data_IF_469424077276
#
_entry.id   IF_469424077276
#
_cell.length_a   1.000
_cell.length_b   1.000
_cell.length_c   1.000
_cell.angle_alpha   90.00
_cell.angle_beta   90.00
_cell.angle_gamma   90.00
#
_symmetry.space_group_name_H-M   'P 1'
#
loop_
_entity.id
_entity.type
_entity.pdbx_description
1 polymer ?
#
# COMPACT_ATOMS: atom_id res chain seq x y z
N UNK A 1 -9.70 -0.81 -37.03
CA UNK A 1 -10.90 -0.56 -36.67
C UNK A 1 -10.99 -0.44 -35.32
N UNK A 2 -10.84 -1.25 -34.14
CA UNK A 2 -11.10 -1.30 -32.78
C UNK A 2 -10.24 0.16 -32.35
N UNK A 3 -9.56 0.52 -32.18
CA UNK A 3 -8.72 1.75 -31.99
C UNK A 3 -9.49 3.49 -31.71
N UNK A 4 -10.02 2.91 -33.24
CA UNK A 4 -11.12 4.53 -33.37
C UNK A 4 -12.13 4.16 -32.36
N UNK A 5 -12.82 3.15 -32.21
CA UNK A 5 -14.20 2.98 -31.50
C UNK A 5 -13.62 3.32 -29.52
N UNK A 6 -12.41 3.35 -28.87
CA UNK A 6 -12.08 3.55 -27.84
C UNK A 6 -12.30 4.79 -27.96
N UNK A 7 -11.59 5.52 -28.58
CA UNK A 7 -11.58 7.07 -28.18
C UNK A 7 -13.16 7.76 -29.14
N UNK A 8 -13.70 7.46 -29.59
CA UNK A 8 -15.84 7.46 -29.82
C UNK A 8 -16.06 7.00 -28.37
N UNK A 9 -15.65 5.91 -27.60
CA UNK A 9 -16.43 5.74 -26.54
C UNK A 9 -15.90 6.56 -25.22
N UNK A 10 -15.08 8.15 -25.25
CA UNK A 10 -15.07 9.01 -24.81
C UNK A 10 -15.63 9.98 -24.37
N UNK A 11 -17.01 9.74 -25.40
CA UNK A 11 -17.79 10.95 -25.99
C UNK A 11 -19.20 11.28 -24.62
N UNK A 12 -19.43 10.25 -23.45
CA UNK A 12 -19.75 10.35 -22.42
C UNK A 12 -19.39 10.33 -22.13
N UNK A 13 -19.23 12.23 -21.38
CA UNK A 13 -18.83 12.64 -20.04
C UNK A 13 -19.39 11.61 -18.73
N UNK A 14 -18.74 10.75 -17.87
CA UNK A 14 -18.55 10.88 -16.22
C UNK A 14 -17.80 9.64 -16.02
N UNK A 15 -17.67 8.60 -16.84
CA UNK A 15 -16.76 7.34 -16.02
C UNK A 15 -15.67 7.32 -16.84
N UNK A 16 -14.33 7.52 -16.55
CA UNK A 16 -12.73 6.81 -17.32
C UNK A 16 -13.14 5.14 -16.67
N UNK A 17 -13.19 4.35 -17.37
CA UNK A 17 -12.61 3.25 -17.30
C UNK A 17 -10.74 3.15 -17.08
N UNK A 18 -11.31 2.16 -15.95
CA UNK A 18 -9.65 1.91 -14.61
C UNK A 18 -8.58 1.25 -16.48
N UNK A 19 -7.54 2.02 -16.28
CA UNK A 19 -6.54 1.87 -17.03
C UNK A 19 -5.35 0.79 -16.90
N UNK A 20 -6.00 -0.47 -17.56
CA UNK A 20 -5.34 -1.76 -17.14
C UNK A 20 -4.09 -1.80 -18.20
N UNK A 21 -2.98 -2.42 -17.44
CA UNK A 21 -1.74 -2.71 -18.81
C UNK A 21 -0.98 -3.84 -18.28
N UNK A 22 -0.70 -4.68 -19.34
CA UNK A 22 0.44 -5.74 -18.91
C UNK A 22 1.67 -5.77 -18.94
N UNK A 23 2.45 -5.49 -17.76
CA UNK A 23 3.68 -5.22 -18.11
C UNK A 23 4.60 -6.55 -17.66
N UNK A 24 6.20 -6.40 -17.91
CA UNK A 24 6.83 -7.16 -17.42
C UNK A 24 6.80 -7.21 -15.80
N UNK A 25 6.63 -8.29 -15.04
CA UNK A 25 7.04 -8.40 -13.98
C UNK A 25 7.63 -7.49 -12.72
N UNK A 26 9.47 -8.05 -13.66
CA UNK A 26 10.50 -7.52 -12.91
C UNK A 26 10.50 -5.91 -12.58
N UNK A 27 9.78 -5.41 -14.19
CA UNK A 27 9.81 -3.65 -13.93
C UNK A 27 8.48 -3.08 -12.83
N UNK A 28 8.48 -3.91 -12.52
CA UNK A 28 7.16 -3.70 -10.98
C UNK A 28 7.75 -3.69 -9.56
N UNK A 29 8.05 -2.58 -9.06
CA UNK A 29 8.24 -2.33 -7.65
C UNK A 29 8.03 -2.17 -6.53
N UNK A 30 8.20 -1.89 -5.47
CA UNK A 30 7.69 -1.69 -4.38
C UNK A 30 8.09 -0.74 -3.56
N UNK A 31 7.42 0.10 -2.80
CA UNK A 31 7.82 0.97 -2.05
C UNK A 31 7.78 1.13 -0.28
N UNK A 32 7.44 -0.45 0.12
CA UNK A 32 7.72 -0.44 1.44
C UNK A 32 8.14 -1.98 1.16
N UNK A 33 8.62 -2.60 2.66
CA UNK A 33 9.15 -3.62 2.61
C UNK A 33 7.89 -4.77 2.55
N UNK A 34 7.75 -6.27 2.61
CA UNK A 34 6.79 -6.79 2.09
C UNK A 34 6.79 -7.96 3.31
N UNK A 35 5.58 -8.26 3.78
CA UNK A 35 5.34 -9.65 5.03
C UNK A 35 5.15 -10.89 4.08
N UNK A 36 6.19 -11.84 4.68
CA UNK A 36 6.67 -12.88 4.09
C UNK A 36 5.56 -13.78 4.06
N UNK A 37 4.76 -13.45 5.56
CA UNK A 37 3.42 -14.73 5.73
C UNK A 37 2.25 -14.63 5.10
N UNK A 38 2.10 -12.98 5.04
CA UNK A 38 1.04 -12.80 3.87
C UNK A 38 1.57 -13.05 2.65
N UNK A 39 2.58 -13.26 2.06
CA UNK A 39 3.27 -13.60 0.73
C UNK A 39 2.84 -14.97 0.40
N UNK A 40 3.11 -16.06 0.83
CA UNK A 40 3.02 -17.02 1.21
C UNK A 40 1.50 -18.13 1.05
N UNK A 41 0.27 -17.31 1.67
CA UNK A 41 -0.75 -17.87 1.83
C UNK A 41 -1.03 -17.59 0.01
N UNK A 42 -1.09 -16.10 0.25
CA UNK A 42 -1.84 -15.80 -0.87
C UNK A 42 -0.92 -16.21 -2.11
N UNK A 43 0.01 -16.70 -2.18
CA UNK A 43 1.01 -17.08 -3.11
C UNK A 43 0.43 -18.39 -3.74
N UNK A 44 -0.07 -19.31 -2.72
CA UNK A 44 -1.03 -21.03 -2.91
C UNK A 44 -2.28 -20.22 -3.25
N UNK A 45 -3.37 -19.50 -2.55
CA UNK A 45 -4.35 -19.29 -3.37
C UNK A 45 -4.65 -18.54 -4.74
N UNK A 46 -3.30 -17.53 -5.22
CA UNK A 46 -3.36 -17.42 -6.57
C UNK A 46 -3.25 -18.84 -7.23
N UNK A 47 -2.11 -19.74 -7.12
CA UNK A 47 -1.78 -20.53 -7.89
C UNK A 47 -2.71 -21.66 -8.13
N UNK A 48 -3.45 -22.10 -6.67
CA UNK A 48 -4.60 -23.09 -6.86
C UNK A 48 -5.98 -22.47 -7.57
N UNK A 49 -6.47 -21.44 -7.20
CA UNK A 49 -7.49 -20.60 -8.55
C UNK A 49 -7.31 -20.82 -9.80
N UNK A 50 -5.87 -20.76 -10.27
CA UNK A 50 -5.49 -20.45 -12.00
C UNK A 50 -6.18 -19.31 -12.42
N UNK A 51 -6.34 -18.00 -11.62
CA UNK A 51 -6.86 -17.00 -11.80
C UNK A 51 -6.04 -15.66 -11.25
N UNK A 52 -5.72 -14.38 -12.50
CA UNK A 52 -5.56 -12.87 -11.55
C UNK A 52 -6.51 -12.62 -11.78
N UNK A 53 -6.95 -12.09 -10.02
CA UNK A 53 -7.47 -11.37 -9.26
C UNK A 53 -7.27 -9.94 -8.95
N UNK A 54 -8.07 -9.02 -9.43
CA UNK A 54 -7.71 -7.44 -8.33
C UNK A 54 -6.54 -6.93 -8.62
N UNK A 55 -6.26 -6.64 -10.17
CA UNK A 55 -4.63 -6.35 -10.58
C UNK A 55 -4.13 -4.92 -9.37
N UNK A 56 -2.82 -5.28 -9.55
CA UNK A 56 -1.93 -4.33 -8.15
C UNK A 56 -2.60 -2.78 -8.96
N UNK A 57 -2.53 -1.49 -8.07
CA UNK A 57 -2.40 -0.08 -9.00
C UNK A 57 -0.95 0.41 -8.71
N UNK A 58 -0.63 1.35 -9.70
CA UNK A 58 0.69 1.70 -9.94
C UNK A 58 0.62 2.21 -10.72
N UNK A 59 2.15 3.70 -10.30
CA UNK A 59 2.36 4.83 -11.65
C UNK A 59 3.64 4.30 -11.86
N UNK A 60 3.71 4.93 -13.33
CA UNK A 60 4.63 5.01 -14.20
C UNK A 60 6.07 5.54 -13.44
N UNK A 61 7.04 5.20 -13.49
CA UNK A 61 8.02 6.43 -12.94
C UNK A 61 9.27 6.59 -14.39
N UNK A 62 10.15 7.97 -14.27
CA UNK A 62 10.61 8.09 -15.57
C UNK A 62 11.67 7.52 -16.02
N UNK A 63 11.90 6.27 -15.37
CA UNK A 63 12.66 5.47 -15.91
C UNK A 63 12.16 3.92 -16.43
N UNK A 64 11.02 4.74 -16.76
CA UNK A 64 9.94 3.52 -17.29
C UNK A 64 9.79 1.92 -16.26
N UNK A 65 9.98 2.17 -15.31
CA UNK A 65 9.56 0.98 -14.23
C UNK A 65 7.92 1.23 -13.74
N UNK A 66 7.35 0.60 -12.92
CA UNK A 66 6.14 0.63 -12.28
C UNK A 66 6.30 0.86 -10.81
N UNK A 67 5.91 1.60 -10.24
CA UNK A 67 5.97 1.66 -8.43
C UNK A 67 4.29 1.38 -7.75
N UNK A 68 4.33 0.03 -7.04
CA UNK A 68 2.78 0.05 -6.67
C UNK A 68 2.70 0.67 -5.29
N UNK A 69 1.35 1.30 -5.90
CA UNK A 69 0.66 2.07 -4.50
C UNK A 69 -0.33 1.47 -4.14
N UNK A 70 -0.74 0.13 -4.03
CA UNK A 70 -1.65 -0.80 -3.65
C UNK A 70 -1.58 -1.89 -4.33
N UNK A 71 -1.47 -3.35 -3.59
CA UNK A 71 -0.97 -4.30 -3.88
C UNK A 71 0.51 -5.21 -3.80
N UNK A 72 0.84 -4.99 -2.60
CA UNK A 72 2.37 -5.18 -1.93
C UNK A 72 2.12 -6.75 -2.59
N UNK A 73 1.47 -7.29 -1.55
CA UNK A 73 1.23 -8.34 -0.98
C UNK A 73 0.92 -9.46 -2.55
N UNK A 74 0.15 -9.04 -3.67
CA UNK A 74 -0.24 -9.39 -4.60
C UNK A 74 1.18 -9.51 -5.94
N UNK A 75 1.86 -8.49 -5.72
CA UNK A 75 2.96 -8.17 -6.68
C UNK A 75 4.00 -9.28 -6.14
N UNK A 76 4.51 -9.14 -4.45
CA UNK A 76 5.50 -10.24 -4.46
C UNK A 76 5.19 -11.55 -4.43
N UNK A 77 4.00 -12.15 -4.63
CA UNK A 77 3.67 -13.34 -4.71
C UNK A 77 3.44 -13.75 -6.02
N UNK A 78 3.23 -13.05 -7.35
CA UNK A 78 3.65 -13.04 -8.35
C UNK A 78 4.93 -13.21 -9.01
N UNK A 79 5.99 -12.36 -8.18
CA UNK A 79 7.22 -12.66 -8.42
C UNK A 79 8.02 -13.57 -7.51
N UNK A 80 7.36 -14.22 -6.54
CA UNK A 80 7.23 -15.66 -5.94
C UNK A 80 7.06 -16.62 -7.11
N UNK A 81 5.74 -16.69 -7.77
CA UNK A 81 5.62 -17.59 -8.55
C UNK A 81 6.67 -17.55 -10.19
N UNK A 82 7.41 -16.62 -10.15
CA UNK A 82 8.38 -16.56 -11.29
C UNK A 82 7.37 -15.89 -12.98
N UNK A 83 6.49 -15.36 -12.74
CA UNK A 83 5.07 -15.04 -13.33
C UNK A 83 5.96 -13.47 -14.52
N UNK A 84 5.89 -13.94 -15.25
CA UNK A 84 7.30 -13.21 -16.20
C UNK A 84 6.46 -11.97 -16.72
N UNK A 85 5.27 -11.54 -16.85
CA UNK A 85 4.14 -10.62 -16.57
C UNK A 85 2.97 -10.52 -15.60
N UNK A 86 2.52 -9.54 -15.25
CA UNK A 86 1.32 -9.01 -14.55
C UNK A 86 0.40 -8.18 -14.96
N UNK A 87 -0.81 -8.23 -15.02
CA UNK A 87 -1.94 -7.54 -15.33
C UNK A 87 -2.06 -6.28 -13.84
N UNK A 88 -1.76 -4.91 -14.43
CA UNK A 88 -1.73 -3.88 -13.29
C UNK A 88 -3.00 -2.63 -13.66
N UNK A 89 -3.64 -1.80 -12.53
CA UNK A 89 -3.94 -0.81 -13.22
C UNK A 89 -3.19 0.69 -12.71
N UNK A 90 -2.78 0.76 -14.16
CA UNK A 90 -1.81 2.07 -13.76
C UNK A 90 -2.93 3.44 -13.61
N UNK A 91 -1.98 4.52 -13.11
CA UNK A 91 -2.71 5.40 -12.05
C UNK A 91 -1.81 6.45 -12.90
N UNK A 92 -2.36 8.30 -12.74
CA UNK A 92 -1.04 9.59 -12.44
C UNK A 92 -1.32 9.53 -11.36
N UNK A 93 -0.13 9.44 -10.81
CA UNK A 93 0.05 9.32 -9.05
C UNK A 93 -0.18 10.56 -8.61
N UNK A 94 -0.10 11.54 -9.70
CA UNK A 94 -0.07 13.32 -9.51
C UNK A 94 -1.44 14.09 -9.30
N UNK A 95 -2.54 13.13 -10.25
CA UNK A 95 -3.51 13.31 -10.07
C UNK A 95 -4.11 13.59 -8.77
N UNK A 96 -5.32 14.90 -8.69
CA UNK A 96 -5.21 15.66 -7.22
C UNK A 96 -6.04 14.37 -6.70
N UNK A 97 -7.11 13.57 -7.35
CA UNK A 97 -7.97 12.87 -6.90
C UNK A 97 -7.06 11.62 -5.81
N UNK A 98 -5.87 11.57 -5.90
CA UNK A 98 -5.65 10.71 -5.38
C UNK A 98 -4.07 11.15 -4.21
N UNK A 99 -4.93 10.21 -2.92
CA UNK A 99 -3.80 11.22 -1.75
C UNK A 99 -2.95 10.08 -1.11
N UNK A 100 -2.23 10.32 -0.57
CA UNK A 100 -1.19 10.01 0.13
C UNK A 100 -1.56 9.87 2.01
N UNK A 101 -2.12 9.17 2.38
CA UNK A 101 -2.11 9.40 3.69
C UNK A 101 -1.26 7.94 4.44
N UNK A 102 -1.01 8.28 5.92
CA UNK A 102 -0.31 7.58 6.49
C UNK A 102 -1.13 6.42 7.62
N UNK A 103 -1.43 5.27 7.56
CA UNK A 103 -2.09 4.43 8.94
C UNK A 103 -1.12 4.66 10.40
N UNK A 104 -1.97 4.92 11.28
CA UNK A 104 -1.16 4.58 12.93
C UNK A 104 -1.57 3.22 13.01
N UNK A 105 -0.66 2.35 13.95
CA UNK A 105 -0.97 0.79 14.43
C UNK A 105 -0.93 1.42 15.98
N UNK A 106 -2.29 -0.04 15.79
CA UNK A 106 -2.28 -0.20 17.35
C UNK A 106 -1.83 -1.34 17.59
N UNK A 107 -0.90 -2.09 18.57
CA UNK A 107 -0.55 -3.41 18.78
C UNK A 107 -0.52 -3.44 20.11
N UNK A 108 -0.40 -5.07 20.25
CA UNK A 108 0.02 -5.95 21.59
C UNK A 108 1.01 -5.84 22.41
N UNK A 109 2.15 -5.11 21.71
CA UNK A 109 3.11 -4.82 22.10
C UNK A 109 3.23 -3.83 23.18
N UNK A 110 4.21 -3.63 24.24
CA UNK A 110 4.35 -2.38 25.45
C UNK A 110 4.51 -1.78 25.07
N UNK A 111 4.60 -0.18 25.50
CA UNK A 111 5.47 1.02 24.98
C UNK A 111 6.49 1.19 25.81
N UNK A 112 6.53 0.35 26.95
CA UNK A 112 8.14 -0.10 27.20
C UNK A 112 9.17 -1.01 26.90
N UNK A 113 8.50 -2.00 25.90
CA UNK A 113 9.23 -2.45 25.06
C UNK A 113 9.71 -1.94 24.18
N UNK A 114 8.73 -1.06 23.53
CA UNK A 114 9.12 -0.22 22.10
C UNK A 114 10.81 0.82 23.12
N UNK A 115 10.20 1.26 24.04
CA UNK A 115 11.60 1.97 24.71
C UNK A 115 12.57 1.03 24.77
N UNK A 116 12.85 0.02 24.89
CA UNK A 116 13.96 -0.88 25.50
C UNK A 116 14.50 -1.33 23.99
N UNK A 117 13.69 -1.53 23.02
CA UNK A 117 13.97 -2.02 21.84
C UNK A 117 14.93 -1.18 21.06
N UNK A 118 14.07 0.12 20.81
CA UNK A 118 14.80 1.20 20.05
C UNK A 118 15.80 2.25 20.79
N UNK A 119 16.20 2.72 22.12
CA UNK A 119 17.13 2.89 22.64
C UNK A 119 18.73 2.47 23.01
N UNK A 120 18.43 1.29 22.71
CA UNK A 120 19.59 0.27 22.40
C UNK A 120 20.49 0.84 21.32
N UNK A 121 20.53 1.75 20.27
CA UNK A 121 21.30 2.34 19.48
C UNK A 121 21.36 4.00 19.60
N UNK A 122 22.51 4.64 19.83
CA UNK A 122 23.31 6.54 19.76
C UNK A 122 22.28 7.10 19.27
N UNK A 123 21.11 7.38 20.30
CA UNK A 123 19.18 8.10 19.74
C UNK A 123 19.43 9.03 21.51
N UNK A 124 18.94 10.21 20.44
CA UNK A 124 18.30 11.09 20.95
C UNK A 124 17.35 10.36 22.41
N UNK A 125 17.01 10.69 23.93
CA UNK A 125 16.35 10.09 24.63
C UNK A 125 14.89 10.32 24.19
N UNK A 126 13.46 9.46 24.41
CA UNK A 126 12.75 9.72 24.10
C UNK A 126 12.07 10.34 25.14
N UNK A 127 11.24 11.24 24.89
CA UNK A 127 10.46 12.39 26.03
C UNK A 127 8.91 11.96 25.97
N UNK A 128 8.57 11.90 27.60
CA UNK A 128 7.04 11.99 27.89
C UNK A 128 5.93 13.17 27.56
N UNK A 129 5.02 12.95 27.24
CA UNK A 129 4.37 13.91 27.12
C UNK A 129 2.48 12.97 26.91
N UNK A 130 1.63 14.26 26.78
CA UNK A 130 0.38 13.64 26.47
C UNK A 130 -0.21 13.16 24.91
N UNK A 131 -0.88 12.25 24.42
CA UNK A 131 -1.32 12.51 23.22
C UNK A 131 -1.75 13.47 22.18
N UNK A 132 -2.58 14.44 23.28
CA UNK A 132 -2.84 16.03 22.32
C UNK A 132 -1.49 16.46 22.24
N UNK A 133 -0.99 16.62 22.97
CA UNK A 133 0.66 17.31 23.25
C UNK A 133 1.88 16.67 21.72
N UNK A 134 1.94 15.26 21.79
CA UNK A 134 2.42 14.58 20.24
C UNK A 134 1.82 14.82 19.02
N UNK A 135 0.48 14.48 19.40
CA UNK A 135 -0.05 15.01 17.81
C UNK A 135 0.12 16.14 17.77
N UNK A 136 0.33 17.35 18.19
CA UNK A 136 0.53 18.99 17.73
C UNK A 136 1.96 18.67 17.26
N UNK A 137 2.85 18.45 18.21
CA UNK A 137 4.50 18.33 17.59
C UNK A 137 4.23 17.78 16.54
N UNK A 138 3.85 16.41 16.65
CA UNK A 138 4.13 16.00 14.77
C UNK A 138 3.49 16.66 13.95
N UNK A 139 2.66 16.91 13.79
CA UNK A 139 1.62 18.13 13.30
C UNK A 139 2.48 19.07 12.53
N UNK A 140 3.05 19.94 13.31
CA UNK A 140 4.56 20.78 13.54
C UNK A 140 5.36 20.47 13.03
N UNK A 141 5.75 18.72 12.19
CA UNK A 141 7.23 18.33 12.87
C UNK A 141 7.91 18.59 13.12
N UNK A 142 7.98 18.83 14.28
CA UNK A 142 8.69 18.67 15.31
C UNK A 142 9.18 17.31 16.23
N UNK A 143 8.77 16.28 15.81
CA UNK A 143 8.67 15.06 16.26
C UNK A 143 8.83 14.23 15.00
N UNK A 144 9.60 13.23 15.00
CA UNK A 144 9.33 11.79 13.62
C UNK A 144 8.08 11.60 14.05
N UNK A 145 7.66 10.74 15.02
CA UNK A 145 6.58 9.69 15.27
C UNK A 145 6.60 9.92 16.92
N UNK A 146 5.42 9.03 17.48
CA UNK A 146 5.37 8.93 18.68
C UNK A 146 4.57 8.02 19.19
N UNK A 147 4.56 6.91 20.59
CA UNK A 147 4.00 6.02 20.75
C UNK A 147 3.02 6.23 22.13
N UNK A 148 1.86 5.96 22.69
CA UNK A 148 1.05 5.69 23.37
C UNK A 148 0.44 4.64 24.05
N UNK A 149 0.46 4.67 25.52
CA UNK A 149 -0.41 3.40 26.48
C UNK A 149 -2.14 4.08 25.60
N UNK A 150 -2.73 3.18 26.35
CA UNK A 150 -3.78 3.16 26.61
C UNK A 150 -4.63 4.38 27.41
N UNK A 151 -3.74 4.62 28.27
CA UNK A 151 -4.44 6.11 29.52
C UNK A 151 -3.72 7.50 28.83
N UNK A 152 -3.34 7.20 27.53
CA UNK A 152 -2.78 8.61 26.85
C UNK A 152 -1.21 9.14 26.98
N UNK A 153 -0.50 8.26 27.80
CA UNK A 153 0.45 8.54 27.88
C UNK A 153 1.50 8.17 26.69
N UNK A 154 2.39 9.22 26.07
CA UNK A 154 3.02 9.11 25.11
C UNK A 154 4.84 9.27 25.31
N UNK A 155 5.24 8.58 24.33
CA UNK A 155 6.74 8.61 24.31
C UNK A 155 7.03 9.00 22.96
N UNK A 156 7.52 10.79 23.01
CA UNK A 156 7.85 11.08 21.38
C UNK A 156 9.58 10.75 20.66
N UNK A 157 9.49 10.58 19.46
CA UNK A 157 10.38 9.64 18.57
C UNK A 157 11.33 11.17 18.47
N UNK A 158 12.38 11.45 18.26
CA UNK A 158 12.88 12.60 17.99
C UNK A 158 13.05 12.49 16.41
N UNK A 159 12.67 13.59 16.30
CA UNK A 159 14.24 14.17 14.19
C UNK A 159 14.64 13.35 14.16
N UNK A 160 15.42 13.33 13.40
CA UNK A 160 16.20 12.56 12.72
C UNK A 160 17.38 13.11 11.76
N UNK A 161 19.16 13.25 11.88
CA UNK A 161 20.05 14.25 11.61
C UNK A 161 19.27 14.22 9.81
N UNK A 162 19.05 12.94 8.85
CA UNK A 162 18.76 13.02 7.86
C UNK A 162 17.30 12.11 7.50
N UNK A 163 16.88 12.45 6.37
CA UNK A 163 15.30 11.16 5.61
C UNK A 163 15.93 10.28 5.88
N UNK A 164 17.15 9.35 5.92
CA UNK A 164 17.80 8.02 5.80
C UNK A 164 17.66 7.52 6.61
N UNK A 165 18.00 8.10 7.74
CA UNK A 165 18.34 7.87 8.99
C UNK A 165 16.76 7.97 9.61
N UNK A 166 16.13 8.98 9.48
CA UNK A 166 14.34 9.00 9.85
C UNK A 166 13.60 7.85 8.92
N UNK A 167 13.64 7.44 8.11
CA UNK A 167 12.85 6.21 7.39
C UNK A 167 13.87 4.74 8.00
N UNK A 168 15.05 4.67 8.60
CA UNK A 168 15.87 3.54 8.96
C UNK A 168 15.53 3.69 10.19
N UNK A 169 14.92 4.39 11.57
CA UNK A 169 14.03 4.58 12.62
C UNK A 169 12.80 4.06 12.91
N UNK A 170 11.90 4.59 11.61
CA UNK A 170 10.66 3.82 11.85
C UNK A 170 10.72 2.18 11.18
N UNK A 171 11.62 1.65 10.19
CA UNK A 171 11.66 0.74 10.21
C UNK A 171 11.78 -0.48 11.17
N UNK A 172 12.96 0.25 12.01
CA UNK A 172 13.52 -0.83 13.08
C UNK A 172 11.96 -1.01 14.17
N UNK A 173 11.44 0.76 14.09
CA UNK A 173 10.28 0.97 14.82
C UNK A 173 9.15 -0.27 14.23
N UNK A 174 8.96 -0.27 13.12
CA UNK A 174 7.55 -1.33 12.57
C UNK A 174 8.22 -3.04 12.96
N UNK A 175 9.53 -3.09 12.77
CA UNK A 175 10.12 -4.72 12.73
C UNK A 175 10.30 -4.92 14.53
N UNK A 176 10.03 -4.44 15.45
CA UNK A 176 10.11 -4.57 16.67
C UNK A 176 8.89 -5.56 17.00
N UNK A 177 7.73 -5.12 16.74
CA UNK A 177 6.32 -5.35 17.11
C UNK A 177 6.05 -6.24 15.28
N UNK A 178 6.12 -6.12 14.37
CA UNK A 178 5.59 -6.80 13.15
C UNK A 178 5.95 -8.60 13.03
N UNK A 179 5.20 -9.20 12.50
CA UNK A 179 5.31 -10.82 12.99
C UNK A 179 5.20 -11.40 14.06
N UNK A 180 5.58 -10.62 15.40
CA UNK A 180 5.10 -10.47 16.76
C UNK A 180 3.32 -10.46 17.78
N UNK A 181 3.03 -9.19 16.30
CA UNK A 181 1.53 -9.07 17.38
C UNK A 181 0.76 -9.10 16.08
N UNK A 182 -0.73 -8.77 16.43
CA UNK A 182 -1.88 -8.18 15.53
C UNK A 182 -1.77 -7.04 15.35
N UNK A 183 -1.47 -6.60 13.87
CA UNK A 183 -1.64 -5.09 13.91
C UNK A 183 -3.18 -4.56 13.58
N UNK A 184 -3.74 -3.66 14.43
CA UNK A 184 -4.93 -2.67 13.75
C UNK A 184 -4.50 -1.76 13.15
N UNK A 185 -5.01 -1.17 12.14
CA UNK A 185 -4.39 -0.15 11.19
C UNK A 185 -5.76 1.14 11.57
N UNK A 186 -4.95 2.23 11.78
CA UNK A 186 -6.63 3.01 12.27
C UNK A 186 -5.98 4.86 12.19
N UNK A 187 -6.92 5.55 11.47
CA UNK A 187 -6.75 6.72 11.12
C UNK A 187 -6.38 7.98 12.39
N UNK A 188 -6.70 7.66 13.66
CA UNK A 188 -7.03 7.86 14.82
C UNK A 188 -5.26 8.09 15.13
N UNK A 189 -5.40 8.91 16.16
CA UNK A 189 -4.35 9.52 16.68
C UNK A 189 -3.99 9.73 17.86
N UNK A 190 -4.97 9.77 18.76
CA UNK A 190 -4.89 9.70 20.04
C UNK A 190 -5.36 8.46 20.61
N UNK A 191 -5.26 8.45 21.98
CA UNK A 191 -6.12 7.01 22.87
C UNK A 191 -6.92 6.67 22.54
N UNK A 192 -8.28 7.60 21.73
CA UNK A 192 -9.59 6.82 20.90
C UNK A 192 -9.41 5.96 20.02
N UNK A 193 -8.22 5.54 19.57
CA UNK A 193 -7.96 4.48 18.42
C UNK A 193 -8.11 3.14 19.62
N UNK A 194 -7.60 3.02 20.35
CA UNK A 194 -8.20 1.95 21.29
C UNK A 194 -9.88 1.44 21.12
N UNK A 195 -10.73 2.16 21.37
CA UNK A 195 -11.88 2.49 20.99
C UNK A 195 -12.55 1.23 20.36
N UNK A 196 -13.30 0.61 20.86
CA UNK A 196 -13.70 -1.05 20.42
C UNK A 196 -12.98 -2.25 20.91
N UNK A 197 -11.59 -1.75 20.75
CA UNK A 197 -10.44 -2.91 21.10
C UNK A 197 -10.65 -3.43 22.41
N UNK A 198 -9.70 -4.65 22.27
CA UNK A 198 -9.72 -5.50 23.64
C UNK A 198 -8.88 -5.17 24.46
N UNK A 199 -8.65 -5.46 25.86
CA UNK A 199 -7.93 -4.85 26.67
C UNK A 199 -6.14 -5.38 26.42
N UNK A 200 -6.06 -6.18 25.34
CA UNK A 200 -4.63 -6.76 24.64
C UNK A 200 -3.91 -5.83 24.06
N UNK A 201 -4.68 -5.06 23.82
CA UNK A 201 -3.96 -4.02 22.46
C UNK A 201 -3.27 -2.67 23.70
N UNK A 202 -2.21 -2.63 23.39
CA UNK A 202 -1.63 -2.08 24.94
C UNK A 202 -0.54 -0.92 24.07
N UNK A 203 -0.81 -0.30 22.92
CA UNK A 203 0.12 0.71 21.94
C UNK A 203 -0.58 1.39 21.12
N UNK A 204 -0.75 2.32 21.31
CA UNK A 204 -1.02 3.22 19.78
C UNK A 204 0.46 3.41 18.79
N UNK A 205 0.33 3.49 17.95
CA UNK A 205 1.70 4.40 17.03
C UNK A 205 1.48 4.94 16.14
N UNK A 206 2.16 6.17 16.19
CA UNK A 206 1.59 7.67 14.98
C UNK A 206 2.83 7.98 14.45
N UNK A 207 2.61 7.62 12.97
CA UNK A 207 3.71 7.76 12.01
C UNK A 207 3.51 9.13 11.27
N UNK A 208 4.40 10.15 10.81
CA UNK A 208 4.30 11.10 10.01
C UNK A 208 3.69 10.76 8.82
N UNK A 209 3.15 12.19 8.84
CA UNK A 209 2.61 11.94 7.28
C UNK A 209 3.12 12.02 6.31
N UNK A 210 2.94 11.35 5.06
CA UNK A 210 3.93 11.26 4.21
C UNK A 210 3.10 12.25 2.68
N UNK A 211 4.30 12.16 2.14
CA UNK A 211 4.12 13.27 0.99
C UNK A 211 4.47 12.24 -0.05
N UNK A 212 3.64 12.95 -1.62
CA UNK A 212 4.01 11.73 -3.00
C UNK A 212 5.78 12.11 -3.09
N UNK A 213 6.38 13.23 -3.47
CA UNK A 213 7.31 13.43 -3.09
C UNK A 213 7.96 13.05 -2.38
N UNK A 214 8.37 13.01 -1.19
CA UNK A 214 9.05 12.44 -0.21
C UNK A 214 8.81 11.14 -0.33
N UNK A 215 7.90 10.35 -0.86
CA UNK A 215 8.02 8.87 -1.40
C UNK A 215 9.05 8.60 -2.48
N UNK A 216 8.51 9.39 -3.44
CA UNK A 216 9.56 8.89 -4.69
C UNK A 216 11.04 9.07 -4.48
N UNK A 217 11.26 10.34 -3.61
CA UNK A 217 13.22 10.67 -3.12
C UNK A 217 12.73 9.64 -2.59
N UNK A 218 12.31 9.08 -1.74
CA UNK A 218 12.97 8.20 -0.89
C UNK A 218 13.41 6.38 -1.86
N UNK A 219 12.80 6.25 -2.48
CA UNK A 219 12.63 5.29 -3.94
C UNK A 219 13.97 5.61 -4.39
N UNK A 220 13.93 6.74 -5.02
CA UNK A 220 15.08 7.03 -6.04
C UNK A 220 16.67 7.22 -4.96
N UNK A 221 16.75 7.14 -3.96
CA UNK A 221 17.70 6.66 -2.89
C UNK A 221 18.05 5.04 -2.79
N UNK A 222 17.32 4.19 -3.13
CA UNK A 222 16.87 2.41 -2.59
C UNK A 222 16.49 2.65 -1.43
N UNK A 223 15.84 3.02 -1.08
CA UNK A 223 14.72 2.86 0.50
C UNK A 223 13.46 2.62 0.11
N UNK A 224 13.36 1.94 1.37
CA UNK A 224 11.91 1.55 1.37
C UNK A 224 10.69 1.75 2.76
N UNK A 225 9.67 2.35 2.71
CA UNK A 225 9.42 2.63 4.01
C UNK A 225 8.55 1.50 4.50
N UNK A 226 8.66 1.40 5.92
CA UNK A 226 8.06 0.70 6.71
C UNK A 226 6.45 -0.21 5.74
N UNK A 227 6.59 -1.82 5.86
CA UNK A 227 5.38 -2.25 6.00
C UNK A 227 3.71 -1.58 6.76
N UNK A 228 3.25 -1.47 5.54
CA UNK A 228 1.75 -0.86 6.28
C UNK A 228 1.56 0.47 6.54
N UNK A 229 2.16 1.09 6.40
CA UNK A 229 2.15 2.57 7.22
C UNK A 229 1.59 3.66 5.95
N UNK A 230 1.95 3.06 4.76
CA UNK A 230 1.14 3.92 3.61
C UNK A 230 0.14 3.98 3.37
N UNK A 231 -0.98 4.55 3.00
CA UNK A 231 -2.13 4.36 2.47
C UNK A 231 -2.61 5.52 1.37
N UNK A 232 -2.72 4.77 -0.10
CA UNK A 232 -3.48 5.78 -0.90
C UNK A 232 -4.42 5.33 -1.04
N UNK A 233 -5.26 6.68 -1.45
CA UNK A 233 -6.47 6.55 -1.66
C UNK A 233 -6.94 6.65 -2.57
N UNK A 234 -7.34 5.91 -3.50
CA UNK A 234 -7.12 5.91 -4.83
C UNK A 234 -8.87 5.43 -5.86
N UNK A 235 -9.48 6.55 -6.60
CA UNK A 235 -10.26 6.19 -6.79
C UNK A 235 -10.78 5.31 -8.17
N UNK A 236 -11.66 4.51 -8.54
CA UNK A 236 -11.99 3.78 -9.11
C UNK A 236 -11.09 2.64 -9.77
N UNK A 237 -10.63 1.79 -8.69
CA UNK A 237 -10.32 0.76 -8.78
C UNK A 237 -10.89 -0.25 -9.54
N UNK A 238 -10.53 -1.16 -10.11
CA UNK A 238 -10.47 -2.56 -10.83
C UNK A 238 -10.52 -3.74 -9.94
N UNK A 239 -11.91 -4.40 -9.70
CA UNK A 239 -11.98 -4.87 -8.80
C UNK A 239 -12.57 -6.56 -9.26
N UNK A 240 -12.05 -7.72 -9.06
CA UNK A 240 -13.06 -8.56 -9.48
C UNK A 240 -12.96 -8.67 -11.47
N UNK A 241 -11.07 -8.42 -11.50
CA UNK A 241 -11.05 -8.78 -12.93
C UNK A 241 -10.11 -10.15 -12.71
N UNK A 242 -11.16 -11.24 -13.28
CA UNK A 242 -10.94 -12.45 -13.76
C UNK A 242 -10.11 -12.71 -14.76
N UNK A 243 -8.71 -12.45 -15.19
CA UNK A 243 -7.58 -12.96 -16.43
C UNK A 243 -6.85 -14.35 -15.57
N UNK A 244 -6.99 -15.02 -16.96
CA UNK A 244 -6.79 -16.73 -16.45
C UNK A 244 -5.17 -16.68 -16.47
N UNK A 245 -4.15 -17.00 -15.39
CA UNK A 245 -2.85 -16.93 -14.93
C UNK A 245 -2.26 -17.18 -16.45
N UNK A 246 -2.92 -18.26 -17.01
CA UNK A 246 -2.27 -19.07 -18.36
C UNK A 246 -1.59 -17.72 -19.18
N UNK A 247 -2.57 -16.31 -19.09
CA UNK A 247 -2.43 -15.81 -20.41
C UNK A 247 -0.94 -14.72 -20.35
N UNK A 248 -1.20 -14.63 -18.92
CA UNK A 248 0.20 -13.81 -18.27
C UNK A 248 1.13 -14.54 -18.55
N UNK A 249 1.40 -15.93 -18.11
CA UNK A 249 2.02 -17.59 -17.78
C UNK A 249 3.02 -17.43 -19.17
N UNK A 250 2.14 -17.43 -20.49
CA UNK A 250 2.95 -17.87 -21.82
C UNK A 250 3.70 -17.06 -22.50
N UNK A 251 4.61 -18.08 -22.47
CA UNK A 251 5.97 -17.25 -23.12
C UNK A 251 5.77 -16.99 -24.46
N UNK A 252 4.52 -17.94 -25.54
CA UNK A 252 4.51 -17.91 -26.68
C UNK A 252 3.66 -16.16 -27.21
N UNK A 253 3.31 -15.97 -26.43
CA UNK A 253 2.33 -14.58 -26.42
C UNK A 253 3.35 -13.42 -26.27
N UNK A 254 3.25 -12.37 -27.06
CA UNK A 254 3.82 -10.92 -26.58
C UNK A 254 3.42 -10.29 -25.79
N UNK A 255 3.88 -9.59 -24.92
CA UNK A 255 3.04 -8.44 -24.20
C UNK A 255 1.68 -7.47 -24.86
N UNK A 256 1.69 -7.23 -26.23
CA UNK A 256 1.22 -6.72 -26.73
C UNK A 256 -0.40 -7.46 -27.65
N UNK A 257 0.28 -8.77 -27.72
CA UNK A 257 -0.70 -9.90 -27.75
C UNK A 257 -1.89 -10.08 -26.44
N UNK A 258 -1.23 -10.54 -25.14
CA UNK A 258 -1.27 -10.85 -24.03
C UNK A 258 -2.48 -9.37 -23.71
N UNK A 259 -2.14 -7.98 -23.91
CA UNK A 259 -3.13 -6.78 -23.69
C UNK A 259 -4.36 -7.08 -24.28
N UNK A 260 -4.38 -7.16 -25.85
CA UNK A 260 -5.05 -7.52 -26.90
C UNK A 260 -6.18 -8.44 -25.86
N UNK A 261 -5.65 -9.53 -25.64
CA UNK A 261 -6.53 -10.39 -24.90
C UNK A 261 -7.44 -9.83 -23.64
N UNK A 262 -6.33 -8.82 -22.80
CA UNK A 262 -7.49 -8.13 -21.69
C UNK A 262 -8.35 -6.73 -22.37
N UNK A 263 -7.74 -6.77 -23.25
CA UNK A 263 -8.77 -5.10 -23.90
C UNK A 263 -10.06 -6.35 -24.45
N UNK A 264 -9.85 -7.29 -25.01
CA UNK A 264 -11.02 -7.60 -25.43
C UNK A 264 -11.87 -8.72 -24.48
N UNK A 265 -11.38 -9.43 -23.46
CA UNK A 265 -12.22 -9.63 -22.19
C UNK A 265 -12.81 -8.63 -21.41
N UNK A 266 -11.71 -7.45 -21.18
CA UNK A 266 -12.88 -6.13 -20.53
C UNK A 266 -14.12 -5.70 -21.79
N UNK A 267 -13.71 -5.55 -22.80
CA UNK A 267 -15.10 -4.78 -23.91
C UNK A 267 -15.64 -5.75 -24.14
N UNK A 268 -15.54 -7.28 -23.91
CA UNK A 268 -17.10 -7.90 -23.90
C UNK A 268 -17.49 -7.86 -22.85
N UNK A 269 -17.34 -8.30 -21.39
CA UNK A 269 -17.74 -7.54 -20.15
C UNK A 269 -18.84 -6.35 -19.96
N UNK A 270 -18.21 -5.21 -20.97
CA UNK A 270 -18.68 -4.15 -20.94
C UNK A 270 -20.22 -3.91 -22.05
N UNK A 271 -19.53 -4.69 -23.13
CA UNK A 271 -20.58 -4.33 -23.99
C UNK A 271 -21.86 -5.29 -23.38
N UNK A 272 -21.87 -6.60 -22.34
CA UNK A 272 -22.30 -7.19 -22.07
C UNK A 272 -22.93 -6.31 -20.81
N UNK A 273 -22.79 -5.83 -20.56
CA UNK A 273 -23.47 -5.10 -18.94
C UNK A 273 -22.99 -5.37 -17.72
N UNK A 274 -21.74 -6.21 -17.91
CA UNK A 274 -21.05 -7.06 -16.72
C UNK A 274 -20.27 -5.83 -15.69
N UNK A 275 -19.89 -5.01 -16.08
CA UNK A 275 -19.71 -3.89 -15.79
C UNK A 275 -19.67 -2.81 -14.91
N UNK A 276 -20.02 -2.77 -13.58
CA UNK A 276 -20.68 -1.51 -12.90
C UNK A 276 -19.79 -1.20 -11.96
N UNK A 277 -19.50 0.38 -12.17
CA UNK A 277 -19.35 1.55 -11.17
C UNK A 277 -19.50 1.91 -10.23
N UNK A 278 -19.27 2.07 -9.23
CA UNK A 278 -19.84 2.72 -7.85
C UNK A 278 -19.21 3.80 -7.50
N UNK A 279 -19.48 4.90 -7.26
CA UNK A 279 -18.87 6.21 -7.00
C UNK A 279 -18.73 6.19 -5.48
N UNK A 280 -19.53 5.45 -5.02
CA UNK A 280 -19.72 5.43 -3.37
C UNK A 280 -18.72 4.16 -2.50
N UNK A 281 -18.59 4.46 -1.22
CA UNK A 281 -17.52 3.37 -0.42
C UNK A 281 -18.70 2.20 -0.77
N UNK A 282 -18.05 1.17 -1.18
CA UNK A 282 -18.45 -0.28 -0.90
C UNK A 282 -17.89 -1.23 0.04
N UNK A 283 -18.79 -1.92 1.24
CA UNK A 283 -18.46 -3.23 1.82
C UNK A 283 -18.58 -4.16 0.80
N UNK A 284 -17.30 -4.98 0.77
CA UNK A 284 -17.08 -6.19 0.56
C UNK A 284 -16.89 -7.71 1.43
N UNK A 285 -18.05 -8.49 1.58
CA UNK A 285 -17.80 -9.44 2.17
C UNK A 285 -17.57 -10.92 1.52
N UNK A 286 -15.84 -11.05 1.17
CA UNK A 286 -15.67 -11.83 -0.04
C UNK A 286 -14.22 -12.27 0.28
N UNK A 287 -13.81 -12.79 1.74
CA UNK A 287 -12.85 -12.61 2.06
C UNK A 287 -13.23 -14.60 2.85
#
# INVERSE_FOLDING_TARGET
>A
MVIKDMKKLQKFHFVHMPHLKVVPTEKVILHESFDAKRTHALKKKIAQSGVWKDPPIVTTLPDGRYLVLDGANRTTSMKALRMPHMLVQVVDYFDPSIELRSWNHVVRVSRDHLVNVLQNGDGKAFKPMSDRRAKKMLAYKQILAYFCSRDGKCMAIPLQSTPRAAIDLLNRLVESYEGKSVIHRTEEATRKAFQGLGSFMNTLIVFPGLTKLGLLNAIARGQYLPSGISRHLIFRRALRVYLPLSVLRSQKLSIKQKQAQVDRMISEKFTQGQVRFYPEGIYLFDE
#
